data_IF_448741108743
#
_entry.id   IF_448741108743
#
_cell.length_a   1.000
_cell.length_b   1.000
_cell.length_c   1.000
_cell.angle_alpha   90.00
_cell.angle_beta   90.00
_cell.angle_gamma   90.00
#
_symmetry.space_group_name_H-M   'P 1'
#
loop_
_entity.id
_entity.type
_entity.pdbx_description
1 polymer ?
#
# COMPACT_ATOMS: atom_id res chain seq x y z
N UNK A 1 16.15 -5.93 -23.36
CA UNK A 1 17.46 -5.98 -22.63
C UNK A 1 17.50 -5.93 -20.82
N UNK A 2 16.66 -7.26 -20.42
CA UNK A 2 16.80 -6.98 -19.35
C UNK A 2 17.42 -8.66 -18.83
N UNK A 3 17.72 -9.30 -20.25
CA UNK A 3 17.91 -11.24 -20.07
C UNK A 3 19.73 -10.99 -18.89
N UNK A 4 19.52 -11.68 -18.12
CA UNK A 4 20.58 -12.01 -17.74
C UNK A 4 21.38 -11.08 -16.79
N UNK A 5 20.41 -10.28 -15.97
CA UNK A 5 20.85 -9.41 -15.19
C UNK A 5 19.62 -9.58 -13.64
N UNK A 6 21.00 -9.53 -12.41
CA UNK A 6 19.84 -9.27 -11.48
C UNK A 6 19.45 -7.98 -10.94
N UNK A 7 17.73 -7.47 -11.18
CA UNK A 7 17.62 -6.84 -10.78
C UNK A 7 17.09 -6.60 -9.00
N UNK A 8 18.17 -5.67 -8.40
CA UNK A 8 17.26 -5.30 -7.03
C UNK A 8 15.74 -4.58 -7.45
N UNK A 9 14.79 -5.80 -6.96
CA UNK A 9 13.59 -4.87 -6.43
C UNK A 9 13.45 -4.63 -5.26
N UNK A 10 13.43 -3.25 -5.04
CA UNK A 10 13.23 -2.60 -4.05
C UNK A 10 11.90 -2.44 -2.82
N UNK A 11 11.18 -2.34 -4.03
CA UNK A 11 9.90 -1.65 -3.61
C UNK A 11 8.81 -3.24 -5.02
N UNK A 12 8.74 -3.94 -4.66
CA UNK A 12 7.71 -5.04 -5.35
C UNK A 12 6.39 -4.94 -4.40
N UNK A 13 5.20 -4.71 -4.75
CA UNK A 13 3.96 -4.64 -4.78
C UNK A 13 3.13 -6.13 -4.90
N UNK A 14 3.04 -6.29 -3.75
CA UNK A 14 3.02 -8.15 -3.44
C UNK A 14 0.81 -8.19 -3.91
N UNK A 15 0.64 -7.00 -2.91
CA UNK A 15 -1.01 -6.90 -3.23
C UNK A 15 -1.16 -5.46 -3.19
N UNK A 16 -2.42 -5.00 -3.96
CA UNK A 16 -2.54 -4.02 -4.48
C UNK A 16 -4.66 -4.20 -4.15
N UNK A 17 -5.22 -3.15 -3.23
CA UNK A 17 -6.30 -3.44 -2.99
C UNK A 17 -7.34 -1.96 -2.48
N UNK A 18 -8.43 -1.50 -3.16
CA UNK A 18 -8.84 -0.50 -2.05
C UNK A 18 -9.81 -0.99 -1.11
N UNK A 19 -9.63 0.34 -0.23
CA UNK A 19 -10.01 0.24 0.98
C UNK A 19 -11.11 0.82 0.76
N UNK A 20 -11.67 1.96 0.43
CA UNK A 20 -12.88 2.72 0.56
C UNK A 20 -13.17 3.54 -0.57
N UNK A 21 -14.37 4.16 -0.90
CA UNK A 21 -14.55 5.16 -1.66
C UNK A 21 -15.35 5.99 -0.94
N UNK A 22 -14.37 7.32 -0.65
CA UNK A 22 -15.07 8.49 0.04
C UNK A 22 -15.66 9.37 -0.89
N UNK A 23 -17.02 9.79 -0.52
CA UNK A 23 -17.83 10.65 -1.22
C UNK A 23 -18.35 11.87 -0.18
N UNK A 24 -18.37 13.08 -0.70
CA UNK A 24 -18.93 14.17 -0.11
C UNK A 24 -17.86 14.55 1.49
N UNK A 25 -16.77 14.68 1.09
CA UNK A 25 -15.74 15.33 2.23
C UNK A 25 -16.28 16.55 2.37
N UNK A 26 -17.17 16.90 3.74
CA UNK A 26 -17.47 17.81 4.69
C UNK A 26 -15.54 18.29 4.98
N UNK A 27 -15.07 19.49 4.55
CA UNK A 27 -13.56 19.62 5.40
C UNK A 27 -13.71 19.00 7.18
N UNK A 28 -12.98 17.95 7.51
CA UNK A 28 -13.22 17.46 9.10
C UNK A 28 -13.38 15.72 9.66
N UNK A 29 -13.99 15.54 8.64
CA UNK A 29 -14.50 14.01 8.83
C UNK A 29 -13.41 13.05 8.84
N UNK A 30 -13.23 12.58 9.94
CA UNK A 30 -12.15 11.50 9.80
C UNK A 30 -12.36 9.84 8.95
N UNK A 31 -11.86 9.58 8.50
CA UNK A 31 -11.78 8.67 6.92
C UNK A 31 -11.45 7.41 7.83
N UNK A 32 -11.73 6.18 8.55
CA UNK A 32 -11.03 4.75 8.69
C UNK A 32 -11.67 3.90 7.84
N UNK A 33 -10.61 3.18 7.09
CA UNK A 33 -11.21 1.71 6.90
C UNK A 33 -9.74 0.44 7.06
N UNK A 34 -10.48 -0.35 7.06
CA UNK A 34 -9.20 -1.59 7.37
C UNK A 34 -9.10 -2.72 5.84
N UNK A 35 -8.38 -3.29 6.20
CA UNK A 35 -7.54 -4.50 4.91
C UNK A 35 -7.21 -5.52 5.75
N UNK A 36 -8.00 -6.25 5.04
CA UNK A 36 -7.38 -7.85 5.66
C UNK A 36 -6.35 -8.60 4.16
N UNK A 37 -5.48 -8.59 4.79
CA UNK A 37 -4.43 -9.74 3.60
C UNK A 37 -3.78 -10.81 4.07
N UNK A 38 -3.51 -11.95 3.53
CA UNK A 38 -2.76 -13.05 3.97
C UNK A 38 -1.48 -12.78 3.68
N UNK A 39 -0.78 -13.08 4.73
CA UNK A 39 0.87 -13.01 4.29
C UNK A 39 1.17 -14.56 3.40
N UNK A 40 2.70 -14.25 2.64
CA UNK A 40 2.60 -15.60 1.96
C UNK A 40 3.91 -16.48 2.59
N UNK A 41 4.57 -17.23 2.35
CA UNK A 41 5.86 -17.89 2.01
C UNK A 41 7.01 -17.33 2.31
N UNK A 42 7.73 -16.81 3.09
CA UNK A 42 9.11 -16.31 3.18
C UNK A 42 8.66 -14.95 3.24
N UNK A 43 7.44 -14.28 3.81
CA UNK A 43 6.86 -12.57 4.34
C UNK A 43 8.32 -12.01 5.70
N UNK A 44 8.37 -11.09 5.18
CA UNK A 44 9.01 -10.75 6.42
C UNK A 44 8.85 -9.22 6.95
N UNK A 45 8.00 -9.06 7.83
CA UNK A 45 8.07 -7.58 8.53
C UNK A 45 9.09 -6.64 8.35
N UNK A 46 10.09 -7.33 8.86
CA UNK A 46 11.11 -6.00 9.22
C UNK A 46 11.76 -5.38 7.17
N UNK A 47 11.08 -6.54 6.49
CA UNK A 47 11.44 -5.92 4.85
C UNK A 47 10.38 -5.86 4.20
N UNK A 48 8.99 -5.74 4.92
CA UNK A 48 7.67 -5.35 4.33
C UNK A 48 7.13 -4.03 4.57
N UNK A 49 5.96 -3.48 3.98
CA UNK A 49 5.37 -1.75 4.28
C UNK A 49 4.17 -2.29 3.58
N UNK A 50 3.20 -1.22 3.92
CA UNK A 50 2.17 -0.51 3.70
C UNK A 50 1.77 0.61 3.22
N UNK A 51 1.64 1.24 1.70
CA UNK A 51 1.77 2.57 1.06
C UNK A 51 0.21 2.56 1.04
N UNK A 52 -0.38 3.90 1.59
CA UNK A 52 -2.15 3.84 0.97
C UNK A 52 -1.86 5.33 0.57
N UNK A 53 -2.59 5.36 -0.24
CA UNK A 53 -2.62 6.32 -1.62
C UNK A 53 -4.09 7.07 -1.29
N UNK A 54 -4.59 8.50 -1.26
CA UNK A 54 -5.69 8.73 -1.88
C UNK A 54 -5.32 9.09 -2.76
N UNK A 55 -6.05 8.67 -3.73
CA UNK A 55 -6.33 9.11 -5.25
C UNK A 55 -7.58 9.63 -6.19
N UNK A 56 -8.27 10.08 -6.99
CA UNK A 56 -9.33 10.33 -7.25
C UNK A 56 -10.22 9.26 -8.74
N UNK A 57 -10.80 9.63 -9.22
CA UNK A 57 -11.46 8.70 -10.39
C UNK A 57 -10.13 8.88 -11.54
N UNK A 58 -9.70 9.79 -12.24
CA UNK A 58 -8.67 10.14 -12.83
C UNK A 58 -7.51 9.62 -12.39
N UNK A 59 -7.08 8.52 -11.45
CA UNK A 59 -5.82 8.08 -11.14
C UNK A 59 -5.03 8.92 -10.49
N UNK A 60 -5.39 10.21 -10.24
CA UNK A 60 -4.33 11.67 -9.69
C UNK A 60 -4.06 11.14 -8.04
N UNK A 61 -2.99 10.96 -7.80
CA UNK A 61 -2.53 10.46 -6.46
C UNK A 61 -2.54 12.36 -5.29
N UNK A 62 -3.52 12.62 -4.70
CA UNK A 62 -3.32 13.77 -3.66
C UNK A 62 -2.54 13.50 -2.52
N UNK A 63 -2.12 12.47 -2.53
CA UNK A 63 -1.87 12.13 -0.90
C UNK A 63 -1.31 10.92 -0.66
N UNK A 64 -0.22 10.67 0.20
CA UNK A 64 0.44 9.20 0.10
C UNK A 64 1.08 8.94 1.72
N UNK A 65 0.86 7.45 2.71
CA UNK A 65 1.01 7.60 3.59
C UNK A 65 2.30 5.98 3.61
N UNK A 66 3.50 5.78 3.87
CA UNK A 66 3.60 4.66 4.18
C UNK A 66 3.97 4.66 5.29
N UNK A 67 4.04 3.29 5.75
CA UNK A 67 4.13 2.76 7.07
C UNK A 67 4.79 1.21 7.17
N UNK A 68 5.29 0.87 8.20
CA UNK A 68 6.17 -0.32 8.27
C UNK A 68 5.75 -1.24 9.05
N UNK A 69 5.32 -2.24 8.64
CA UNK A 69 4.38 -3.62 9.57
C UNK A 69 5.06 -3.63 10.90
N UNK A 70 4.13 -4.54 12.00
CA UNK A 70 5.15 -4.44 13.35
C UNK A 70 5.84 -5.51 12.91
N UNK A 71 7.44 -5.51 13.73
CA UNK A 71 7.98 -6.65 13.64
C UNK A 71 7.83 -7.61 14.03
N UNK A 72 6.36 -7.91 15.03
CA UNK A 72 5.36 -9.36 15.49
C UNK A 72 4.03 -9.31 14.94
N UNK A 73 3.62 -10.05 13.87
CA UNK A 73 2.79 -10.42 13.83
C UNK A 73 1.80 -11.75 14.31
#
# INVERSE_FOLDING_TARGET
>A
ENSGRVLSNDYVVRKLEKLCTVKDLTGKKTVSGTAHFTVWDGFNSSKCGVAVFLQNTSLQIFGTQSFQLPDEI
#
